data_IF_058477023931
#
_entry.id   IF_058477023931
#
_cell.length_a   1.000
_cell.length_b   1.000
_cell.length_c   1.000
_cell.angle_alpha   90.00
_cell.angle_beta   90.00
_cell.angle_gamma   90.00
#
_symmetry.space_group_name_H-M   'P 1'
#
loop_
_entity.id
_entity.type
_entity.pdbx_description
1 polymer ?
#
# COMPACT_ATOMS: atom_id res chain seq x y z
N UNK A 1 0.66 -14.28 -13.34
CA UNK A 1 1.36 -14.91 -12.12
C UNK A 1 2.30 -13.80 -11.88
N UNK A 2 1.41 -12.47 -10.66
CA UNK A 2 2.46 -11.61 -11.15
C UNK A 2 3.32 -11.67 -9.84
N UNK A 3 4.93 -11.23 -9.92
CA UNK A 3 5.88 -11.12 -9.04
C UNK A 3 5.45 -10.12 -7.76
N UNK A 4 5.31 -10.67 -6.95
CA UNK A 4 4.66 -10.25 -5.55
C UNK A 4 6.81 -9.61 -5.22
N UNK A 5 6.96 -8.25 -5.81
CA UNK A 5 7.85 -7.75 -5.22
C UNK A 5 7.95 -7.05 -4.26
N UNK A 6 8.37 -8.27 -3.57
CA UNK A 6 8.58 -7.90 -2.00
C UNK A 6 9.78 -5.98 -2.14
N UNK A 7 8.96 -4.73 -1.59
CA UNK A 7 9.69 -3.59 -1.51
C UNK A 7 10.96 -3.85 -1.04
N UNK A 8 12.10 -3.50 -1.33
CA UNK A 8 13.09 -3.48 -0.26
C UNK A 8 13.33 -2.00 0.16
N UNK A 9 13.20 -1.68 1.33
CA UNK A 9 13.26 -0.47 1.83
C UNK A 9 14.95 -0.58 1.88
N UNK A 10 15.14 0.18 1.31
CA UNK A 10 16.91 1.10 1.31
C UNK A 10 16.91 2.26 2.21
N UNK A 11 17.85 1.90 3.12
CA UNK A 11 18.32 3.13 4.16
C UNK A 11 18.24 4.85 3.88
N UNK A 12 19.50 4.94 2.25
CA UNK A 12 19.49 5.61 1.67
C UNK A 12 18.08 6.52 1.09
N UNK A 13 16.82 5.61 0.88
CA UNK A 13 15.88 6.22 0.57
C UNK A 13 15.37 6.68 1.39
N UNK A 14 15.04 6.45 2.46
CA UNK A 14 14.27 6.38 3.48
C UNK A 14 15.21 7.62 4.06
N UNK A 15 16.16 8.25 4.57
CA UNK A 15 16.87 8.89 4.48
C UNK A 15 16.89 10.38 3.24
N UNK A 16 16.68 10.00 2.39
CA UNK A 16 16.43 10.93 1.32
C UNK A 16 14.88 11.22 0.98
N UNK A 17 14.06 10.77 1.79
CA UNK A 17 12.94 11.32 2.19
C UNK A 17 12.20 11.79 3.50
N UNK A 18 13.27 11.63 4.24
CA UNK A 18 13.56 12.42 5.35
C UNK A 18 13.92 14.13 5.21
N UNK A 19 14.95 14.05 4.27
CA UNK A 19 15.27 15.06 3.80
C UNK A 19 14.54 16.44 3.12
N UNK A 20 13.39 15.54 2.74
CA UNK A 20 12.72 16.56 1.91
C UNK A 20 11.40 17.16 3.14
N UNK A 21 11.70 16.50 4.20
CA UNK A 21 10.65 17.48 5.05
C UNK A 21 11.79 17.88 6.31
N UNK A 22 12.80 17.91 6.68
CA UNK A 22 13.86 17.90 7.47
C UNK A 22 15.29 18.08 6.85
N UNK A 23 15.53 19.05 6.45
CA UNK A 23 16.89 19.33 5.52
C UNK A 23 18.33 19.04 6.40
N UNK A 24 18.52 19.30 7.57
CA UNK A 24 19.11 18.55 8.29
C UNK A 24 19.19 17.12 8.55
N UNK A 25 18.72 16.14 8.22
CA UNK A 25 17.97 14.87 9.10
C UNK A 25 19.35 14.12 8.72
N UNK A 26 19.15 13.19 9.62
CA UNK A 26 20.46 12.29 9.81
C UNK A 26 19.72 11.15 10.51
N UNK A 27 20.12 9.95 9.25
CA UNK A 27 19.06 8.47 9.58
C UNK A 27 20.21 7.89 11.18
N UNK A 28 19.42 7.63 12.03
CA UNK A 28 20.16 6.81 13.36
C UNK A 28 19.71 5.40 13.22
N UNK A 29 19.21 4.56 12.96
CA UNK A 29 18.48 3.35 12.76
C UNK A 29 17.53 3.00 12.36
N UNK A 30 17.25 1.67 11.36
CA UNK A 30 16.37 1.43 10.62
C UNK A 30 16.22 -0.17 10.89
N UNK A 31 15.02 -0.62 12.10
CA UNK A 31 15.04 -1.64 12.30
C UNK A 31 13.37 -2.65 12.58
N UNK A 32 13.43 -4.18 12.09
CA UNK A 32 11.91 -4.21 12.41
C UNK A 32 11.40 -4.43 13.55
N UNK A 33 10.24 -3.72 13.71
CA UNK A 33 9.39 -3.54 15.05
C UNK A 33 8.85 -5.19 15.23
N UNK A 34 9.10 -5.58 16.70
CA UNK A 34 8.37 -6.95 16.90
C UNK A 34 9.15 -8.26 16.17
N UNK A 35 10.61 -8.35 16.01
CA UNK A 35 10.78 -9.10 15.72
C UNK A 35 11.17 -10.57 16.85
N UNK A 36 10.75 -9.78 18.25
CA UNK A 36 11.18 -11.39 19.04
C UNK A 36 9.57 -12.10 19.30
N UNK A 37 9.06 -11.53 18.80
CA UNK A 37 6.92 -11.97 19.05
C UNK A 37 6.37 -12.60 18.02
N UNK A 38 6.27 -12.09 16.44
CA UNK A 38 5.94 -12.90 15.50
C UNK A 38 6.22 -13.92 14.74
N UNK A 39 7.19 -15.01 14.98
CA UNK A 39 7.30 -16.06 14.27
C UNK A 39 6.36 -17.28 14.21
N UNK A 40 5.66 -17.36 12.64
CA UNK A 40 4.71 -18.73 12.41
C UNK A 40 3.35 -18.50 11.75
N UNK A 41 2.75 -17.16 12.05
CA UNK A 41 1.52 -17.10 11.31
C UNK A 41 1.14 -16.33 11.13
N UNK A 42 1.82 -15.18 11.53
CA UNK A 42 1.47 -13.26 11.08
C UNK A 42 2.23 -12.91 10.25
N UNK A 43 3.25 -13.46 9.91
CA UNK A 43 3.87 -13.33 8.75
C UNK A 43 3.39 -12.92 7.34
N UNK A 44 2.14 -13.29 7.10
CA UNK A 44 1.61 -12.88 6.16
C UNK A 44 0.37 -11.64 6.05
N UNK A 45 0.35 -10.41 5.38
CA UNK A 45 -0.28 -9.20 4.83
C UNK A 45 0.22 -8.52 5.38
N UNK A 46 0.42 -8.02 6.38
CA UNK A 46 0.88 -6.94 6.75
C UNK A 46 2.07 -6.23 6.85
N UNK A 47 3.00 -7.00 6.35
CA UNK A 47 4.08 -6.56 5.83
C UNK A 47 5.19 -6.51 7.32
N UNK A 48 6.64 -6.32 7.47
CA UNK A 48 7.02 -6.16 8.56
C UNK A 48 7.72 -4.62 8.98
N UNK A 49 6.47 -4.24 9.60
CA UNK A 49 6.84 -2.55 10.56
C UNK A 49 8.05 -2.09 10.68
N UNK A 50 8.98 -1.26 10.09
CA UNK A 50 10.14 -1.06 10.45
C UNK A 50 9.95 0.57 11.55
N UNK A 51 10.76 0.02 12.51
CA UNK A 51 10.99 1.68 13.64
C UNK A 51 12.13 2.51 12.72
N UNK A 52 12.29 4.15 12.87
CA UNK A 52 12.67 4.49 11.55
C UNK A 52 13.03 5.53 12.89
N UNK A 53 14.69 5.55 13.45
CA UNK A 53 14.97 6.89 14.24
C UNK A 53 15.96 7.71 13.24
N UNK A 54 15.59 8.53 13.60
CA UNK A 54 16.41 9.74 13.34
C UNK A 54 16.52 11.14 13.86
N UNK A 55 17.37 12.16 13.22
CA UNK A 55 17.98 13.37 14.11
C UNK A 55 17.50 14.29 13.24
N UNK A 56 16.77 15.50 13.54
CA UNK A 56 16.40 16.45 13.17
C UNK A 56 15.78 17.55 14.36
N UNK A 57 16.79 19.16 13.85
CA UNK A 57 16.50 20.18 15.16
C UNK A 57 17.03 20.28 15.80
N UNK A 58 18.16 19.09 15.67
CA UNK A 58 19.14 19.06 17.11
C UNK A 58 18.21 17.39 18.14
N UNK A 59 17.43 16.96 17.52
CA UNK A 59 16.50 16.32 18.48
C UNK A 59 16.47 15.15 18.02
N UNK A 60 16.15 13.50 18.28
CA UNK A 60 15.76 12.50 17.84
C UNK A 60 14.51 12.07 18.01
N UNK A 61 13.96 11.75 16.90
CA UNK A 61 12.56 11.28 16.61
C UNK A 61 12.43 9.89 16.19
N UNK A 62 11.15 9.46 16.40
CA UNK A 62 10.80 7.80 15.93
C UNK A 62 9.34 7.88 15.09
N UNK A 63 9.75 7.25 14.09
CA UNK A 63 8.63 7.15 12.66
C UNK A 63 8.15 5.43 12.82
N UNK A 64 6.98 5.08 12.25
CA UNK A 64 7.01 3.50 12.24
C UNK A 64 6.50 3.85 10.32
N UNK A 65 7.00 2.92 9.34
CA UNK A 65 7.52 2.97 8.60
C UNK A 65 6.45 1.33 8.25
N UNK A 66 5.60 1.38 7.60
CA UNK A 66 4.77 0.04 7.45
C UNK A 66 4.56 -0.26 5.73
N UNK A 67 4.49 -1.27 5.45
CA UNK A 67 4.32 -2.00 4.10
C UNK A 67 3.62 -2.82 3.96
N UNK A 68 2.82 -3.07 2.93
CA UNK A 68 1.66 -4.27 3.00
C UNK A 68 1.77 -5.46 1.82
N UNK A 69 1.88 -6.82 2.39
CA UNK A 69 2.07 -7.69 0.85
C UNK A 69 1.39 -8.15 0.54
N UNK A 70 1.16 -8.66 -0.80
CA UNK A 70 0.18 -9.70 -0.99
C UNK A 70 0.14 -10.97 -0.49
N UNK A 71 -0.93 -11.42 0.04
CA UNK A 71 -1.10 -12.99 0.84
C UNK A 71 -1.28 -14.12 -0.65
N UNK A 72 -0.43 -15.25 -0.52
CA UNK A 72 -0.64 -16.95 -0.73
C UNK A 72 -2.21 -16.81 -1.55
N UNK A 73 -3.10 -16.39 -1.28
CA UNK A 73 -4.59 -16.64 -1.40
C UNK A 73 -5.27 -15.98 -2.66
N UNK A 74 -4.12 -15.02 -3.26
CA UNK A 74 -4.88 -14.03 -4.11
C UNK A 74 -5.18 -12.58 -3.71
N UNK A 75 -5.73 -12.71 -2.28
CA UNK A 75 -5.75 -11.23 -1.76
C UNK A 75 -5.13 -10.36 -1.58
N UNK A 76 -5.51 -9.18 -1.22
CA UNK A 76 -4.63 -8.15 -0.70
C UNK A 76 -3.68 -7.53 -2.11
N UNK A 77 -4.57 -7.40 -3.03
CA UNK A 77 -4.57 -6.68 -4.77
C UNK A 77 -3.84 -5.24 -4.30
N UNK A 78 -3.02 -4.80 -5.53
CA UNK A 78 -2.90 -3.16 -4.86
C UNK A 78 -3.50 -2.58 -4.81
N UNK A 79 -5.02 -2.60 -5.10
CA UNK A 79 -5.91 -1.76 -5.03
C UNK A 79 -6.68 -1.90 -3.63
N UNK A 80 -6.55 -2.78 -2.73
CA UNK A 80 -7.00 -3.43 -1.74
C UNK A 80 -5.93 -2.63 -0.71
N UNK A 81 -4.82 -3.36 -0.53
CA UNK A 81 -4.30 -2.43 -0.12
C UNK A 81 -3.84 -1.38 0.14
N UNK A 82 -4.16 -0.31 -0.85
CA UNK A 82 -4.29 1.06 -1.30
C UNK A 82 -4.92 1.83 -0.35
N UNK A 83 -6.52 0.85 -0.48
CA UNK A 83 -7.74 1.06 -0.29
C UNK A 83 -7.61 1.25 1.52
N UNK A 84 -7.15 0.20 1.63
CA UNK A 84 -6.42 -0.32 3.31
C UNK A 84 -5.73 0.97 3.97
N UNK A 85 -4.80 1.31 3.64
CA UNK A 85 -3.37 2.31 4.09
C UNK A 85 -4.41 3.53 3.99
N UNK A 86 -5.10 4.18 2.81
CA UNK A 86 -5.62 5.12 2.45
C UNK A 86 -6.79 5.39 4.13
N UNK A 87 -7.61 4.64 3.84
CA UNK A 87 -8.85 4.05 5.07
C UNK A 87 -7.89 4.25 6.62
N UNK A 88 -6.54 3.81 7.01
CA UNK A 88 -6.44 3.87 8.18
C UNK A 88 -5.77 5.39 8.26
N UNK A 89 -5.05 5.56 7.18
CA UNK A 89 -4.84 7.59 6.89
C UNK A 89 -5.55 8.05 7.67
N UNK A 90 -6.82 8.36 7.11
CA UNK A 90 -8.07 9.18 7.70
C UNK A 90 -8.73 8.68 8.46
N UNK A 91 -8.98 7.48 9.12
CA UNK A 91 -9.74 6.99 10.46
C UNK A 91 -8.59 6.80 11.82
N UNK A 92 -7.46 7.35 11.67
CA UNK A 92 -6.57 6.90 12.68
C UNK A 92 -6.42 8.05 13.67
N UNK A 93 -6.16 9.10 12.54
CA UNK A 93 -6.34 10.83 13.28
C UNK A 93 -7.34 10.75 14.35
N UNK A 94 -8.68 10.39 14.09
CA UNK A 94 -10.38 10.84 14.67
C UNK A 94 -10.28 10.09 16.16
N UNK A 95 -9.67 8.71 15.99
CA UNK A 95 -9.56 8.01 16.98
C UNK A 95 -9.02 8.77 18.67
N UNK A 96 -9.38 9.02 20.05
CA UNK A 96 -9.29 9.20 20.72
C UNK A 96 -7.99 8.13 21.38
N UNK A 97 -6.77 8.93 21.88
CA UNK A 97 -5.57 8.03 21.99
C UNK A 97 -4.69 7.34 20.97
N UNK A 98 -5.10 7.12 19.69
CA UNK A 98 -4.76 6.38 18.98
C UNK A 98 -3.64 7.14 17.89
N UNK A 99 -2.54 6.41 17.19
CA UNK A 99 -1.66 6.74 16.68
C UNK A 99 -2.17 8.02 15.68
N UNK A 100 -1.49 9.28 15.55
CA UNK A 100 -1.71 10.10 14.23
C UNK A 100 -1.11 9.23 13.51
N UNK A 101 -1.48 9.36 12.01
CA UNK A 101 -0.80 8.86 10.88
C UNK A 101 0.02 10.03 10.15
N UNK A 102 1.20 9.81 9.74
CA UNK A 102 2.20 11.04 9.40
C UNK A 102 1.92 11.21 7.84
N UNK A 103 1.37 9.99 7.15
CA UNK A 103 1.53 10.21 5.54
C UNK A 103 1.04 9.06 4.97
N UNK A 104 0.96 8.80 3.61
CA UNK A 104 0.49 7.71 3.28
C UNK A 104 1.00 7.69 1.58
N UNK A 105 1.10 6.18 1.06
CA UNK A 105 2.00 6.72 -0.45
C UNK A 105 2.61 5.73 -1.14
N UNK A 106 3.33 5.46 -2.20
CA UNK A 106 3.77 4.54 -2.84
C UNK A 106 5.31 4.46 -2.64
N UNK A 107 6.17 3.17 -3.18
CA UNK A 107 7.54 3.29 -3.46
C UNK A 107 7.27 3.43 -5.41
N UNK A 108 8.39 3.72 -5.27
CA UNK A 108 9.06 3.90 -7.33
C UNK A 108 9.50 2.79 -7.37
N UNK A 109 9.44 2.97 -8.75
CA UNK A 109 10.33 1.47 -9.50
C UNK A 109 11.81 1.27 -8.87
N UNK A 110 12.31 2.55 -8.49
CA UNK A 110 13.59 2.96 -8.19
C UNK A 110 13.95 2.90 -6.36
N UNK A 111 12.84 2.78 -5.62
CA UNK A 111 12.60 2.37 -4.53
C UNK A 111 12.31 3.86 -3.56
N UNK A 112 12.09 5.01 -4.20
CA UNK A 112 12.07 5.68 -3.90
C UNK A 112 9.98 6.19 -3.19
N UNK A 113 10.24 6.87 -2.01
CA UNK A 113 8.87 7.20 -1.24
C UNK A 113 8.19 8.06 -1.94
N UNK A 114 6.83 8.31 -2.62
CA UNK A 114 6.21 9.44 -2.83
C UNK A 114 5.05 9.29 -2.04
N UNK A 115 4.65 10.55 -1.74
CA UNK A 115 3.33 10.92 -0.87
C UNK A 115 1.97 10.56 -1.95
N UNK A 116 0.91 9.92 -1.67
CA UNK A 116 -0.29 10.12 -2.30
C UNK A 116 -0.69 11.43 -1.90
N UNK A 117 -1.36 12.19 -3.08
CA UNK A 117 -1.84 13.80 -2.94
C UNK A 117 -2.93 13.50 -2.41
N UNK A 118 -2.96 14.81 -1.07
CA UNK A 118 -4.60 14.68 -0.32
C UNK A 118 -5.75 15.51 -1.09
N UNK A 119 -6.92 15.27 -1.11
CA UNK A 119 -7.89 15.22 -1.85
C UNK A 119 -8.79 14.03 -2.57
N UNK A 120 -9.89 14.37 -3.01
CA UNK A 120 -10.82 13.66 -4.07
C UNK A 120 -10.13 13.03 -4.73
N UNK A 121 -9.85 11.33 -4.64
CA UNK A 121 -9.55 11.02 -6.22
C UNK A 121 -10.46 10.78 -6.94
N UNK A 122 -10.47 10.62 -8.60
CA UNK A 122 -10.84 11.25 -9.71
C UNK A 122 -10.03 9.68 -10.47
N UNK A 123 -10.97 8.64 -11.19
CA UNK A 123 -10.76 8.18 -12.24
C UNK A 123 -11.12 8.53 -13.86
N UNK A 124 -10.30 8.94 -14.55
CA UNK A 124 -10.76 8.96 -16.36
C UNK A 124 -10.38 8.18 -16.72
N UNK A 125 -10.97 7.56 -17.49
CA UNK A 125 -11.37 6.76 -18.49
C UNK A 125 -11.58 7.10 -19.97
N UNK A 126 -10.62 6.14 -20.91
CA UNK A 126 -11.18 5.72 -21.99
C UNK A 126 -12.88 5.79 -22.29
N UNK A 127 -13.49 6.65 -23.22
CA UNK A 127 -14.78 6.12 -23.39
C UNK A 127 -14.95 5.53 -24.45
N UNK A 128 -15.55 4.01 -24.40
CA UNK A 128 -15.70 3.13 -25.58
C UNK A 128 -17.57 2.66 -25.60
N UNK A 129 -17.90 2.70 -26.75
CA UNK A 129 -19.35 2.32 -26.96
C UNK A 129 -19.08 0.47 -27.07
N UNK A 130 -19.92 0.30 -26.49
CA UNK A 130 -20.25 -0.52 -26.18
C UNK A 130 -21.85 -1.86 -25.86
N UNK A 131 -21.68 -3.00 -25.86
CA UNK A 131 -22.74 -3.71 -25.53
C UNK A 131 -23.06 -3.57 -24.08
N UNK A 132 -23.91 -3.61 -23.53
CA UNK A 132 -24.65 -4.48 -22.26
C UNK A 132 -24.20 -5.76 -21.95
N UNK A 133 -23.50 -5.74 -20.92
CA UNK A 133 -23.48 -7.72 -20.50
C UNK A 133 -24.73 -7.83 -20.00
N UNK A 134 -25.90 -7.29 -19.69
CA UNK A 134 -26.89 -8.16 -19.49
C UNK A 134 -27.80 -8.62 -21.07
N UNK A 135 -27.65 -8.38 -21.50
CA UNK A 135 -27.67 -8.68 -22.78
C UNK A 135 -26.74 -10.14 -23.57
N UNK A 136 -25.91 -10.20 -22.80
CA UNK A 136 -25.11 -11.73 -23.02
C UNK A 136 -25.91 -12.51 -21.84
N UNK A 137 -26.21 -12.03 -20.78
CA UNK A 137 -27.22 -13.13 -19.33
C UNK A 137 -28.50 -13.56 -19.73
N UNK A 138 -29.08 -12.45 -20.43
CA UNK A 138 -30.87 -12.89 -21.04
C UNK A 138 -30.23 -13.67 -22.10
N UNK A 139 -29.18 -13.96 -23.37
CA UNK A 139 -28.96 -14.68 -24.18
C UNK A 139 -28.26 -16.34 -23.46
N UNK A 140 -28.20 -15.78 -22.62
CA UNK A 140 -27.37 -17.20 -21.55
C UNK A 140 -28.24 -17.67 -21.05
N UNK A 141 -29.23 -17.10 -20.13
CA UNK A 141 -30.53 -17.44 -19.62
C UNK A 141 -31.26 -18.49 -20.86
N UNK A 142 -31.50 -17.84 -21.59
CA UNK A 142 -32.48 -18.43 -23.14
C UNK A 142 -31.94 -19.33 -23.33
N UNK A 143 -30.42 -19.47 -23.30
CA UNK A 143 -29.71 -21.15 -24.13
C UNK A 143 -29.76 -22.45 -23.20
N UNK A 144 -30.37 -22.96 -23.44
CA UNK A 144 -30.29 -24.14 -22.78
C UNK A 144 -29.14 -25.09 -22.38
N UNK A 145 -27.73 -24.48 -23.48
CA UNK A 145 -25.85 -25.06 -23.17
C UNK A 145 -25.29 -23.73 -23.32
N UNK A 146 -24.37 -23.55 -21.77
CA UNK A 146 -24.09 -22.35 -22.06
C UNK A 146 -22.16 -22.12 -23.62
N UNK A 147 -22.22 -21.10 -23.99
CA UNK A 147 -21.40 -21.06 -25.04
C UNK A 147 -19.94 -20.93 -24.29
N UNK A 148 -19.30 -21.50 -25.37
CA UNK A 148 -17.92 -22.03 -25.05
C UNK A 148 -17.35 -20.97 -24.96
N UNK A 149 -16.20 -20.41 -23.81
CA UNK A 149 -15.45 -19.45 -23.23
C UNK A 149 -14.99 -18.58 -24.06
N UNK A 150 -15.08 -17.63 -24.36
CA UNK A 150 -14.15 -16.47 -24.74
C UNK A 150 -13.20 -16.15 -23.91
N UNK A 151 -12.40 -17.22 -24.42
CA UNK A 151 -10.74 -17.05 -23.25
C UNK A 151 -9.86 -17.00 -24.48
N UNK A 152 -9.64 -15.92 -25.31
CA UNK A 152 -8.75 -15.66 -25.85
C UNK A 152 -7.51 -14.18 -25.40
#
# INVERSE_FOLDING_TARGET
MGRSATVRVEPARVLAWLRTRHPDADLVALRPLGADAQAGLKDYGYGRPLRVTFTAAGRTHDLVLRTMAPDPFGHHRRADRVADLVLCHDTFGAIPRHIRPAEVGAFTPDGDLRPLPDGEPYLITEFVEGRLYADDLHRLAAADEAPVPDLA
#
